data_IF_103003287773
#
_entry.id   IF_103003287773
#
_cell.length_a   1.000
_cell.length_b   1.000
_cell.length_c   1.000
_cell.angle_alpha   90.00
_cell.angle_beta   90.00
_cell.angle_gamma   90.00
#
_symmetry.space_group_name_H-M   'P 1'
#
loop_
_entity.id
_entity.type
_entity.pdbx_description
1 polymer ?
#
# COMPACT_ATOMS: atom_id res chain seq x y z
N UNK A 1 21.29 -50.58 -51.61
CA UNK A 1 20.92 -50.56 -49.96
C UNK A 1 21.71 -49.01 -49.78
N UNK A 2 20.19 -47.99 -49.34
CA UNK A 2 20.36 -46.73 -49.07
C UNK A 2 20.35 -46.43 -47.43
N UNK A 3 21.33 -46.26 -46.94
CA UNK A 3 21.10 -46.14 -45.44
C UNK A 3 20.87 -44.57 -45.09
N UNK A 4 19.51 -44.42 -44.93
CA UNK A 4 19.43 -43.28 -44.45
C UNK A 4 19.71 -43.09 -42.87
N UNK A 5 20.02 -42.08 -42.81
CA UNK A 5 21.22 -41.78 -41.42
C UNK A 5 19.97 -40.62 -40.30
N UNK A 6 19.51 -40.75 -40.06
CA UNK A 6 18.46 -39.90 -39.56
C UNK A 6 19.37 -38.76 -38.17
N UNK A 7 19.71 -38.07 -38.47
CA UNK A 7 20.30 -37.36 -37.43
C UNK A 7 19.26 -36.41 -36.49
N UNK A 8 18.66 -36.98 -35.41
CA UNK A 8 17.40 -36.60 -34.11
C UNK A 8 18.71 -35.44 -33.68
N UNK A 9 18.62 -34.37 -34.13
CA UNK A 9 19.06 -33.16 -33.41
C UNK A 9 18.41 -33.02 -32.22
N UNK A 10 18.61 -33.18 -31.42
CA UNK A 10 18.28 -32.92 -29.63
C UNK A 10 17.94 -31.07 -29.30
N UNK A 11 16.88 -30.79 -29.54
CA UNK A 11 16.78 -29.40 -28.95
C UNK A 11 16.78 -29.16 -27.64
N UNK A 12 17.63 -29.39 -27.06
CA UNK A 12 17.62 -28.70 -25.75
C UNK A 12 17.01 -27.58 -25.45
N UNK A 13 16.04 -27.33 -24.68
CA UNK A 13 15.45 -26.31 -24.49
C UNK A 13 16.13 -25.96 -23.56
N UNK A 14 17.42 -25.13 -23.22
CA UNK A 14 17.64 -24.26 -22.01
C UNK A 14 17.28 -23.08 -21.96
N UNK A 15 16.58 -23.39 -20.71
CA UNK A 15 15.12 -22.27 -20.08
C UNK A 15 16.56 -21.50 -19.36
N UNK A 16 16.69 -20.45 -20.00
CA UNK A 16 17.48 -19.30 -19.29
C UNK A 16 16.65 -19.05 -18.50
N UNK A 17 17.26 -18.80 -17.26
CA UNK A 17 16.56 -18.43 -16.32
C UNK A 17 17.03 -17.01 -16.27
N UNK A 18 16.11 -15.78 -16.56
CA UNK A 18 17.03 -14.58 -16.41
C UNK A 18 16.03 -14.08 -15.05
N UNK A 19 17.20 -13.56 -14.33
CA UNK A 19 16.83 -12.68 -13.16
C UNK A 19 16.02 -11.94 -12.91
N UNK A 20 14.95 -11.33 -12.48
CA UNK A 20 14.41 -10.14 -12.71
C UNK A 20 14.54 -8.94 -11.28
N UNK A 21 13.92 -7.94 -11.59
CA UNK A 21 14.11 -7.16 -10.37
C UNK A 21 12.37 -6.78 -9.99
N UNK A 22 12.25 -6.22 -8.31
CA UNK A 22 10.86 -5.78 -8.39
C UNK A 22 10.78 -4.04 -9.43
N UNK A 23 11.64 -3.63 -9.20
CA UNK A 23 11.72 -2.03 -9.63
C UNK A 23 12.97 -1.81 -10.23
N UNK A 24 12.80 -1.29 -11.66
CA UNK A 24 13.63 -0.60 -12.60
C UNK A 24 14.01 0.76 -12.39
N UNK A 25 13.25 1.39 -11.56
CA UNK A 25 13.13 2.98 -11.85
C UNK A 25 12.14 3.35 -10.55
N UNK A 26 12.73 3.86 -9.61
CA UNK A 26 11.94 4.42 -8.21
C UNK A 26 12.33 6.04 -7.71
N UNK A 27 11.08 6.75 -7.65
CA UNK A 27 11.06 7.96 -7.06
C UNK A 27 10.95 8.75 -5.71
N UNK A 28 12.18 8.36 -4.88
CA UNK A 28 12.06 8.89 -3.48
C UNK A 28 11.92 10.23 -2.83
N UNK A 29 11.56 10.92 -1.48
CA UNK A 29 11.56 12.06 -1.68
C UNK A 29 13.12 12.52 -0.78
N UNK A 30 13.14 14.32 -0.88
CA UNK A 30 14.30 13.82 -0.41
C UNK A 30 14.23 13.62 1.24
N UNK A 31 15.32 13.69 1.67
CA UNK A 31 15.55 13.50 3.54
C UNK A 31 15.49 14.56 4.24
N UNK A 32 13.96 15.12 4.79
CA UNK A 32 13.80 16.07 5.63
C UNK A 32 13.63 15.58 7.05
N UNK A 33 14.70 14.82 7.63
CA UNK A 33 15.08 14.33 8.78
C UNK A 33 14.66 12.71 8.87
N UNK A 34 14.05 12.24 8.72
CA UNK A 34 13.62 10.87 8.40
C UNK A 34 13.69 10.37 6.74
N UNK A 35 14.72 9.40 6.69
CA UNK A 35 14.80 8.95 5.38
C UNK A 35 13.36 7.90 4.90
N UNK A 36 13.57 8.02 3.56
CA UNK A 36 12.71 7.59 2.70
C UNK A 36 13.33 6.19 2.71
N UNK A 37 12.98 4.74 2.87
CA UNK A 37 13.15 3.42 2.19
C UNK A 37 12.79 2.51 1.64
N UNK A 38 13.04 1.91 0.65
CA UNK A 38 12.66 1.12 -0.39
C UNK A 38 13.35 0.10 -0.32
N UNK A 39 12.83 -1.50 -0.52
CA UNK A 39 13.47 -2.66 -0.77
C UNK A 39 13.30 -3.13 -2.05
N UNK A 40 14.45 -3.58 -2.54
CA UNK A 40 15.04 -3.92 -3.88
C UNK A 40 15.19 -5.47 -3.68
N UNK A 41 14.34 -6.18 -4.77
CA UNK A 41 14.52 -7.54 -4.56
C UNK A 41 14.48 -7.82 -5.75
N UNK A 42 15.55 -9.08 -6.01
CA UNK A 42 15.63 -9.74 -7.41
C UNK A 42 14.91 -11.04 -7.02
N UNK A 43 14.52 -11.61 -8.26
CA UNK A 43 13.49 -12.83 -8.35
C UNK A 43 14.46 -13.66 -9.83
N UNK A 44 14.09 -14.95 -9.25
CA UNK A 44 15.43 -15.94 -10.24
C UNK A 44 16.26 -16.77 -9.71
N UNK A 45 17.44 -17.15 -10.01
CA UNK A 45 17.96 -18.26 -9.68
C UNK A 45 17.75 -18.52 -7.88
N UNK A 46 17.79 -19.37 -7.43
CA UNK A 46 17.43 -19.48 -5.76
C UNK A 46 18.92 -19.39 -5.05
N UNK A 47 19.66 -19.75 -5.82
CA UNK A 47 21.48 -19.19 -5.70
C UNK A 47 22.02 -18.20 -6.11
N UNK A 48 21.50 -16.93 -6.23
CA UNK A 48 21.51 -15.78 -6.61
C UNK A 48 22.25 -15.09 -5.55
N UNK A 49 23.37 -14.63 -5.38
CA UNK A 49 23.96 -13.78 -4.42
C UNK A 49 24.66 -12.04 -5.16
N UNK A 50 23.98 -11.24 -4.86
CA UNK A 50 24.15 -9.87 -5.51
C UNK A 50 24.84 -8.84 -4.50
N UNK A 51 26.31 -8.80 -5.32
CA UNK A 51 26.50 -7.57 -4.79
C UNK A 51 25.53 -6.20 -4.64
N UNK A 52 25.70 -5.09 -3.79
CA UNK A 52 24.74 -4.02 -3.84
C UNK A 52 25.33 -2.76 -4.61
N UNK A 53 25.56 -1.45 -4.77
CA UNK A 53 26.39 -1.00 -4.79
C UNK A 53 25.44 0.42 -5.69
N UNK A 54 26.02 1.93 -4.83
CA UNK A 54 25.38 3.07 -5.25
C UNK A 54 26.29 3.37 -6.41
N UNK A 55 26.46 4.45 -7.63
CA UNK A 55 27.16 5.12 -8.32
C UNK A 55 27.47 6.56 -7.75
N UNK A 56 26.49 6.95 -6.56
CA UNK A 56 26.08 8.42 -5.92
C UNK A 56 25.63 7.75 -4.54
N UNK A 57 26.24 7.26 -3.58
CA UNK A 57 25.90 7.14 -2.10
C UNK A 57 25.43 8.07 -1.28
N UNK A 58 26.25 9.77 -1.53
CA UNK A 58 25.58 10.88 -1.14
C UNK A 58 24.14 11.21 -1.89
N UNK A 59 23.66 10.46 -2.61
CA UNK A 59 21.78 10.72 -3.19
C UNK A 59 21.53 9.82 -2.54
N UNK A 60 21.67 8.93 -2.61
CA UNK A 60 20.85 7.24 -1.84
C UNK A 60 21.96 6.19 -1.83
N UNK A 61 22.19 5.40 -0.39
CA UNK A 61 23.19 4.43 -0.05
C UNK A 61 22.20 3.63 -0.41
N UNK A 62 22.74 1.93 -0.47
CA UNK A 62 22.48 0.71 -0.71
C UNK A 62 23.01 -0.07 0.41
N UNK A 63 22.44 -1.22 1.38
CA UNK A 63 22.77 -1.84 2.05
C UNK A 63 21.94 -3.40 1.92
N UNK A 64 22.63 -4.81 1.70
CA UNK A 64 22.20 -5.71 1.75
C UNK A 64 21.33 -5.88 2.65
N UNK A 65 20.10 -6.26 2.34
CA UNK A 65 19.34 -7.45 3.52
C UNK A 65 19.31 -8.78 3.82
N UNK A 66 19.34 -9.27 5.20
CA UNK A 66 19.75 -11.00 5.28
C UNK A 66 18.46 -11.68 4.41
N UNK A 67 18.63 -12.63 4.09
CA UNK A 67 17.89 -13.88 3.86
C UNK A 67 16.96 -14.19 5.29
N UNK A 68 16.26 -15.10 5.00
CA UNK A 68 15.72 -15.60 6.46
C UNK A 68 16.53 -16.56 7.22
N UNK A 69 17.80 -16.85 6.82
CA UNK A 69 18.54 -17.90 7.06
C UNK A 69 20.08 -17.49 7.33
N UNK A 70 20.39 -16.35 6.79
CA UNK A 70 21.57 -15.50 6.76
C UNK A 70 22.38 -14.40 8.03
N UNK A 71 22.79 -14.93 9.10
CA UNK A 71 23.05 -13.54 9.70
C UNK A 71 23.35 -12.40 9.63
N UNK A 72 22.94 -11.53 9.93
CA UNK A 72 23.91 -10.02 9.50
C UNK A 72 24.99 -9.85 9.57
N UNK A 73 26.24 -10.80 10.45
CA UNK A 73 27.29 -10.21 10.36
C UNK A 73 28.14 -10.29 9.66
N UNK A 74 28.05 -11.19 8.78
CA UNK A 74 28.64 -11.41 7.21
C UNK A 74 27.84 -11.70 5.85
N UNK A 75 27.24 -10.47 5.67
CA UNK A 75 26.30 -10.51 4.62
C UNK A 75 27.13 -9.95 3.72
N UNK A 76 27.89 -10.40 2.67
CA UNK A 76 28.61 -9.30 2.05
C UNK A 76 27.85 -9.59 0.35
N UNK A 77 26.54 -10.33 0.02
CA UNK A 77 25.51 -9.80 -0.86
C UNK A 77 24.32 -10.76 -0.70
N UNK A 78 23.75 -10.61 -1.57
CA UNK A 78 22.33 -10.93 -1.25
C UNK A 78 21.06 -10.34 -2.42
N UNK A 79 19.80 -11.33 -2.03
CA UNK A 79 18.78 -11.08 -3.15
C UNK A 79 18.30 -9.83 -2.75
N UNK A 80 18.21 -9.51 -1.73
CA UNK A 80 17.64 -7.92 -1.03
C UNK A 80 18.22 -7.15 -0.91
N UNK A 81 17.87 -5.87 -1.17
CA UNK A 81 18.68 -4.73 -0.40
C UNK A 81 17.64 -3.53 -0.30
N UNK A 82 18.10 -2.84 0.91
CA UNK A 82 17.93 -1.66 1.89
C UNK A 82 18.11 -0.39 0.90
N UNK A 83 17.44 0.42 -0.20
CA UNK A 83 17.80 1.23 -0.14
C UNK A 83 17.39 2.73 0.98
N UNK A 84 17.68 3.69 1.08
CA UNK A 84 18.04 4.82 1.67
C UNK A 84 18.27 5.77 1.03
N UNK A 85 17.35 6.68 1.21
CA UNK A 85 17.94 8.61 0.40
C UNK A 85 18.64 8.90 2.08
N UNK A 86 19.49 9.28 1.49
CA UNK A 86 20.53 9.99 1.81
C UNK A 86 20.75 11.61 1.61
N UNK A 87 19.80 12.03 0.88
CA UNK A 87 20.28 13.54 -0.49
C UNK A 87 18.98 14.23 0.86
N UNK A 88 19.92 15.56 1.50
CA UNK A 88 18.34 16.27 2.08
C UNK A 88 18.36 17.77 0.81
N UNK A 89 18.91 18.02 -0.01
CA UNK A 89 18.75 18.86 -1.52
C UNK A 89 17.25 18.66 -1.90
N UNK A 90 16.13 19.79 -1.75
CA UNK A 90 15.31 19.78 -2.29
C UNK A 90 15.12 20.13 -3.82
N UNK A 91 16.19 19.01 -4.48
CA UNK A 91 16.04 19.37 -6.10
C UNK A 91 15.85 18.16 -6.30
N UNK A 92 16.24 17.38 -7.80
CA UNK A 92 15.88 16.39 -8.65
C UNK A 92 17.80 16.06 -8.38
N UNK A 93 17.53 15.02 -8.13
CA UNK A 93 18.94 14.29 -8.15
C UNK A 93 18.70 12.80 -8.60
N UNK A 94 19.88 12.17 -9.13
CA UNK A 94 19.84 10.79 -9.87
C UNK A 94 20.93 9.83 -9.20
N UNK A 95 20.66 8.75 -8.79
CA UNK A 95 21.87 8.09 -8.63
C UNK A 95 21.38 6.25 -9.15
N UNK A 96 22.26 5.32 -9.69
CA UNK A 96 22.23 4.05 -10.21
C UNK A 96 22.16 2.95 -9.18
N UNK A 97 21.84 2.30 -8.59
CA UNK A 97 21.83 1.44 -7.72
C UNK A 97 22.09 -0.24 -8.83
N UNK A 98 22.81 -0.86 -8.55
CA UNK A 98 23.69 -1.82 -9.59
C UNK A 98 23.58 -3.06 -8.30
N UNK A 99 23.11 -4.36 -8.47
CA UNK A 99 22.87 -5.54 -8.11
C UNK A 99 23.90 -6.09 -9.23
N UNK A 100 25.31 -6.92 -8.76
CA UNK A 100 26.23 -7.62 -9.58
C UNK A 100 26.29 -8.78 -8.99
N UNK A 101 26.20 -9.89 -9.74
CA UNK A 101 26.34 -11.24 -9.12
C UNK A 101 27.64 -11.40 -10.07
N UNK A 102 29.07 -12.02 -9.01
CA UNK A 102 30.08 -11.88 -9.53
C UNK A 102 30.21 -13.56 -10.03
N UNK A 103 29.88 -14.59 -9.72
CA UNK A 103 30.25 -15.34 -10.20
C UNK A 103 29.01 -15.95 -11.99
N UNK A 104 28.09 -15.15 -12.53
CA UNK A 104 27.46 -15.18 -13.64
C UNK A 104 28.43 -13.27 -14.28
N UNK A 105 28.69 -12.59 -13.86
CA UNK A 105 28.73 -11.37 -14.35
C UNK A 105 27.48 -10.37 -14.80
N UNK A 106 26.23 -11.46 -14.10
CA UNK A 106 25.46 -10.33 -14.32
C UNK A 106 25.07 -8.95 -13.70
N UNK A 107 24.22 -8.35 -14.63
CA UNK A 107 24.18 -7.26 -13.77
C UNK A 107 23.07 -6.23 -13.99
N UNK A 108 22.10 -6.20 -12.32
CA UNK A 108 20.93 -5.66 -13.11
C UNK A 108 20.75 -3.99 -12.22
N UNK A 109 20.06 -2.89 -12.99
CA UNK A 109 20.30 -1.78 -12.63
C UNK A 109 18.94 -1.12 -12.22
N UNK A 110 18.93 -0.34 -11.40
CA UNK A 110 17.50 0.50 -10.41
C UNK A 110 17.96 1.92 -10.89
N UNK A 111 17.59 2.57 -11.55
CA UNK A 111 17.51 3.81 -11.31
C UNK A 111 16.95 4.52 -10.64
N UNK A 112 17.37 5.19 -9.28
CA UNK A 112 16.85 6.25 -8.15
C UNK A 112 16.78 7.39 -8.33
N UNK A 113 15.98 8.09 -8.06
CA UNK A 113 15.56 9.24 -8.28
C UNK A 113 15.06 10.15 -6.94
N UNK A 114 15.66 11.08 -6.62
CA UNK A 114 15.31 11.63 -5.25
C UNK A 114 14.30 13.14 -5.24
N UNK A 115 13.37 13.84 -5.58
CA UNK A 115 12.86 14.92 -5.53
C UNK A 115 12.08 15.38 -4.82
N UNK A 116 11.51 16.28 -4.39
CA UNK A 116 10.75 17.55 -3.76
C UNK A 116 9.26 17.00 -4.18
N UNK A 117 8.63 16.78 -3.15
CA UNK A 117 7.22 16.45 -2.93
C UNK A 117 6.39 17.73 -3.48
N UNK A 118 5.41 17.91 -4.28
CA UNK A 118 5.35 19.38 -5.14
C UNK A 118 3.00 19.03 -4.61
N UNK A 119 2.69 17.75 -4.50
CA UNK A 119 1.29 17.96 -4.50
C UNK A 119 0.97 16.36 -3.35
N UNK A 120 0.27 16.52 -3.12
CA UNK A 120 -0.46 14.83 -2.38
C UNK A 120 -1.56 14.45 -2.65
N UNK A 121 -2.36 13.94 -2.57
CA UNK A 121 -3.86 13.09 -3.32
C UNK A 121 -3.85 12.08 -2.01
N UNK A 122 -5.39 11.57 -1.32
CA UNK A 122 -5.74 10.55 -0.77
C UNK A 122 -6.42 9.50 -1.60
N UNK A 123 -6.12 8.56 -1.48
CA UNK A 123 -6.45 7.14 -2.05
C UNK A 123 -6.94 6.04 -1.05
N UNK A 124 -8.14 5.51 -1.95
CA UNK A 124 -9.10 4.25 -1.11
C UNK A 124 -9.75 3.60 -2.24
N UNK A 125 -9.80 2.27 -0.98
CA UNK A 125 -9.89 1.61 -2.31
C UNK A 125 -11.94 1.58 -2.30
N UNK A 126 -12.70 2.25 -1.18
CA UNK A 126 -13.82 2.62 -0.94
C UNK A 126 -14.10 3.63 -0.23
N UNK A 127 -15.28 4.72 -0.91
CA UNK A 127 -15.92 6.08 -0.43
C UNK A 127 -16.61 5.65 0.72
N UNK A 128 -17.01 4.16 0.61
CA UNK A 128 -18.23 3.73 1.57
C UNK A 128 -17.38 2.80 2.38
N UNK A 129 -17.38 3.21 3.86
CA UNK A 129 -17.12 2.06 4.66
C UNK A 129 -18.32 1.31 5.68
N UNK A 130 -18.39 0.53 5.39
CA UNK A 130 -19.36 -0.45 6.11
C UNK A 130 -19.22 0.23 7.75
N UNK A 131 -20.70 0.45 8.71
CA UNK A 131 -20.36 0.66 9.91
C UNK A 131 -20.19 -0.35 11.11
N UNK A 132 -19.34 -0.75 11.31
CA UNK A 132 -19.04 -1.89 12.25
C UNK A 132 -18.51 -2.96 11.94
N UNK A 133 -18.33 -2.94 10.42
CA UNK A 133 -16.89 -4.13 9.60
C UNK A 133 -15.55 -3.30 10.23
N UNK A 134 -14.28 -4.81 9.80
CA UNK A 134 -13.05 -4.00 10.03
C UNK A 134 -12.83 -2.58 9.05
N UNK A 135 -11.90 -2.02 10.11
CA UNK A 135 -11.47 -0.30 9.27
C UNK A 135 -10.49 -0.77 7.94
N UNK A 136 -11.29 -0.01 7.16
CA UNK A 136 -10.31 0.52 5.74
C UNK A 136 -9.05 1.48 5.79
N UNK A 137 -8.35 0.96 4.68
CA UNK A 137 -6.88 1.47 4.89
C UNK A 137 -6.92 2.96 3.75
N UNK A 138 -6.47 4.05 4.46
CA UNK A 138 -6.85 5.25 3.49
C UNK A 138 -5.45 5.68 3.36
N UNK A 139 -4.63 5.80 2.25
CA UNK A 139 -3.43 6.21 1.74
C UNK A 139 -3.38 7.62 0.69
N UNK A 140 -1.91 8.13 1.43
CA UNK A 140 -1.85 9.32 0.31
C UNK A 140 -0.47 8.72 -0.70
N UNK A 141 -0.88 9.18 -1.97
CA UNK A 141 0.16 9.73 -3.18
C UNK A 141 0.64 10.84 -3.00
N UNK A 142 1.99 10.64 -3.30
CA UNK A 142 2.64 12.02 -3.56
C UNK A 142 3.01 12.34 -4.51
N UNK A 143 2.94 13.65 -5.53
CA UNK A 143 3.46 13.82 -6.67
C UNK A 143 4.61 14.99 -7.11
N UNK A 144 5.52 14.62 -8.03
CA UNK A 144 6.85 15.47 -8.30
C UNK A 144 5.70 17.11 -8.91
N UNK A 145 6.41 17.86 -9.45
CA UNK A 145 6.21 18.60 -10.19
C UNK A 145 6.18 18.55 -11.84
N UNK A 146 6.91 17.74 -12.05
CA UNK A 146 6.37 16.94 -13.38
C UNK A 146 5.50 15.48 -13.55
N UNK A 147 4.55 15.69 -12.03
CA UNK A 147 3.43 14.88 -11.56
C UNK A 147 3.28 13.34 -11.83
N UNK A 148 4.89 12.89 -12.21
CA UNK A 148 5.20 11.81 -11.44
C UNK A 148 5.18 11.11 -10.10
N UNK A 149 4.53 9.97 -9.96
CA UNK A 149 4.41 9.42 -8.69
C UNK A 149 5.44 8.91 -7.93
N UNK A 150 5.66 9.15 -6.13
CA UNK A 150 6.57 9.16 -5.76
C UNK A 150 5.97 7.36 -5.59
N UNK A 151 7.17 6.37 -5.20
CA UNK A 151 7.50 4.98 -4.72
C UNK A 151 6.94 4.93 -3.51
N UNK A 152 7.95 5.32 -2.86
CA UNK A 152 7.46 5.28 -1.56
C UNK A 152 7.68 6.70 -0.56
N UNK A 153 6.73 7.34 0.20
CA UNK A 153 6.40 7.90 1.37
C UNK A 153 6.91 7.86 2.34
N UNK A 154 7.59 6.99 2.71
CA UNK A 154 7.60 6.24 4.32
C UNK A 154 8.33 7.15 5.12
N UNK A 155 9.11 7.86 4.77
CA UNK A 155 9.94 8.69 5.38
C UNK A 155 9.00 9.89 5.97
N UNK A 156 7.99 10.20 5.39
CA UNK A 156 7.15 11.62 5.45
C UNK A 156 5.92 11.64 6.31
N UNK A 157 6.15 12.53 7.55
CA UNK A 157 4.68 12.54 8.10
C UNK A 157 3.90 13.08 7.95
N UNK A 158 2.20 12.79 8.19
CA UNK A 158 1.39 13.18 8.13
C UNK A 158 0.51 13.39 9.00
N UNK A 159 -0.39 14.76 8.73
CA UNK A 159 -1.43 15.61 10.00
C UNK A 159 -2.48 14.84 9.03
N UNK A 160 -3.47 14.12 10.12
CA UNK A 160 -4.51 13.61 9.53
C UNK A 160 -6.07 13.68 9.95
N UNK A 161 -6.90 14.75 9.53
CA UNK A 161 -8.09 15.41 10.53
C UNK A 161 -9.52 14.74 9.81
N UNK A 162 -10.03 14.12 11.30
CA UNK A 162 -11.13 12.88 10.56
C UNK A 162 -12.37 14.02 11.42
N UNK A 163 -13.38 14.30 9.67
CA UNK A 163 -14.81 15.64 10.79
C UNK A 163 -16.22 14.90 10.15
N UNK A 164 -16.87 14.25 10.87
CA UNK A 164 -17.02 14.36 12.14
C UNK A 164 -16.60 13.05 13.04
N UNK A 165 -15.94 13.35 14.18
CA UNK A 165 -15.19 12.07 14.48
C UNK A 165 -16.54 11.40 15.59
N UNK A 166 -17.72 11.87 15.38
CA UNK A 166 -18.49 10.30 15.87
C UNK A 166 -19.00 9.64 14.56
N UNK A 167 -18.94 9.96 13.41
CA UNK A 167 -18.97 9.11 12.11
C UNK A 167 -17.87 8.15 12.17
N UNK A 168 -16.85 8.66 11.94
CA UNK A 168 -15.58 8.19 11.63
C UNK A 168 -14.18 7.75 12.64
N UNK A 169 -13.56 7.42 12.65
CA UNK A 169 -12.50 7.30 13.55
C UNK A 169 -11.16 6.65 13.08
N UNK A 170 -10.17 6.68 13.56
CA UNK A 170 -8.72 6.13 12.86
C UNK A 170 -8.73 4.60 14.23
N UNK A 171 -8.06 3.75 13.35
CA UNK A 171 -7.87 2.45 14.35
C UNK A 171 -6.32 2.32 14.69
N UNK A 172 -5.08 2.24 15.40
CA UNK A 172 -4.23 2.03 15.62
C UNK A 172 -4.28 0.65 14.58
N UNK A 173 -2.89 0.44 13.60
CA UNK A 173 -2.37 -0.73 13.46
C UNK A 173 -2.05 -2.38 14.37
N UNK A 174 -1.18 -1.46 15.46
CA UNK A 174 -1.53 -2.38 16.66
C UNK A 174 -2.36 -3.51 16.82
N UNK A 175 -3.78 -2.44 16.89
CA UNK A 175 -4.66 -3.37 17.49
C UNK A 175 -6.17 -3.71 16.52
N UNK A 176 -5.16 -3.77 15.01
CA UNK A 176 -6.14 -4.27 14.17
C UNK A 176 -5.90 -5.77 13.28
N UNK A 177 -6.66 -6.49 12.94
CA UNK A 177 -5.98 -7.87 12.25
C UNK A 177 -5.02 -7.57 11.26
N UNK A 178 -4.77 -6.18 10.43
CA UNK A 178 -3.82 -6.06 9.18
C UNK A 178 -1.94 -6.36 9.60
N UNK A 179 -1.50 -7.15 9.10
CA UNK A 179 0.30 -6.50 9.24
C UNK A 179 0.69 -5.53 8.78
N UNK A 180 1.19 -4.56 9.57
CA UNK A 180 1.74 -3.44 9.79
C UNK A 180 3.08 -3.21 8.92
N UNK A 181 2.74 -2.04 7.55
CA UNK A 181 3.66 -1.88 7.28
C UNK A 181 5.35 -1.40 7.88
N UNK A 182 6.11 -1.59 7.89
CA UNK A 182 7.54 -1.25 8.65
C UNK A 182 7.32 0.60 8.75
N UNK A 183 7.03 1.09 7.82
CA UNK A 183 7.21 2.88 7.84
C UNK A 183 6.05 3.07 9.00
N UNK A 184 5.14 2.34 8.97
CA UNK A 184 3.77 2.70 9.42
C UNK A 184 3.66 2.54 10.78
N UNK A 185 4.32 1.14 11.68
CA UNK A 185 4.55 0.85 12.73
C UNK A 185 5.95 1.70 13.53
N UNK A 186 6.73 2.83 12.81
CA UNK A 186 7.73 3.50 12.83
C UNK A 186 7.31 4.74 13.51
N UNK A 187 5.94 5.33 12.65
CA UNK A 187 5.33 6.38 13.15
C UNK A 187 4.50 6.38 14.34
N UNK A 188 3.68 5.04 13.87
CA UNK A 188 2.90 5.12 15.37
C UNK A 188 3.75 5.00 17.00
N UNK A 189 4.92 3.87 16.66
CA UNK A 189 5.39 4.21 18.32
C UNK A 189 5.87 5.31 18.40
N UNK A 190 5.89 6.30 17.53
CA UNK A 190 6.63 7.96 18.06
C UNK A 190 5.66 8.36 18.28
N UNK A 191 4.30 8.03 17.74
CA UNK A 191 2.96 9.14 18.30
C UNK A 191 2.10 10.06 16.81
N UNK A 192 3.47 9.27 15.73
CA UNK A 192 2.67 9.94 15.00
C UNK A 192 2.09 9.56 13.99
N UNK A 193 1.34 10.08 12.49
CA UNK A 193 1.04 9.02 11.60
C UNK A 193 1.69 9.41 10.42
N UNK A 194 1.78 8.18 9.56
CA UNK A 194 2.76 7.41 8.23
C UNK A 194 1.52 8.14 7.09
N UNK A 195 1.76 7.99 6.28
CA UNK A 195 1.10 8.23 4.77
C UNK A 195 -0.13 7.26 4.55
N UNK A 196 -0.24 6.58 5.81
CA UNK A 196 -1.15 5.41 5.78
C UNK A 196 -1.75 4.96 6.75
N UNK A 197 -2.99 5.21 6.91
CA UNK A 197 -3.86 4.92 8.17
C UNK A 197 -4.99 3.47 8.24
N UNK A 198 -5.30 3.14 8.95
CA UNK A 198 -6.61 2.80 9.36
C UNK A 198 -8.25 3.25 9.74
N UNK A 199 -9.06 3.40 9.51
CA UNK A 199 -10.15 3.99 9.66
C UNK A 199 -11.19 2.90 9.15
N UNK A 200 -12.23 3.52 10.39
CA UNK A 200 -13.38 2.49 11.34
C UNK A 200 -14.59 3.23 10.95
N UNK A 201 -15.46 2.96 10.19
CA UNK A 201 -17.21 3.49 10.42
C UNK A 201 -17.81 3.48 12.11
N UNK A 202 -18.41 4.82 12.72
CA UNK A 202 -18.62 4.28 14.22
C UNK A 202 -20.20 4.86 14.11
N UNK A 203 -20.36 5.50 12.76
CA UNK A 203 -21.87 5.62 12.80
C UNK A 203 -22.50 6.14 11.61
N UNK A 204 -23.61 5.87 11.12
CA UNK A 204 -23.66 5.72 9.78
C UNK A 204 -23.80 7.69 9.22
N UNK A 205 -23.45 7.65 7.96
CA UNK A 205 -22.89 9.32 8.19
C UNK A 205 -21.98 9.79 7.20
N UNK A 206 -21.82 10.96 6.36
CA UNK A 206 -21.17 11.54 5.92
C UNK A 206 -19.30 12.11 6.86
N UNK A 207 -18.65 11.69 6.45
CA UNK A 207 -17.04 12.25 6.98
C UNK A 207 -16.27 13.09 5.83
N UNK A 208 -15.14 13.71 6.29
CA UNK A 208 -14.32 14.42 5.31
C UNK A 208 -13.39 14.06 6.29
N UNK A 209 -12.25 13.68 5.41
CA UNK A 209 -10.55 13.36 5.81
C UNK A 209 -9.98 14.16 5.02
N UNK A 210 -9.17 14.79 5.69
CA UNK A 210 -7.91 15.88 5.46
C UNK A 210 -6.14 15.25 5.89
N UNK A 211 -5.80 14.94 5.18
CA UNK A 211 -4.47 14.91 5.12
C UNK A 211 -3.15 15.82 4.68
N UNK A 212 -2.28 16.44 5.72
CA UNK A 212 -1.26 17.43 5.83
C UNK A 212 -0.04 16.83 6.07
N UNK A 213 0.60 17.69 5.11
CA UNK A 213 2.20 17.06 5.51
C UNK A 213 2.57 17.31 6.67
N UNK A 214 2.95 16.76 7.49
CA UNK A 214 3.82 16.95 8.57
C UNK A 214 5.53 17.15 8.93
N UNK A 215 5.77 18.78 8.11
CA UNK A 215 7.33 18.50 8.28
C UNK A 215 7.77 19.93 8.05
N UNK A 216 8.99 20.28 8.45
CA UNK A 216 9.46 21.51 8.30
C UNK A 216 9.12 22.61 7.35
N UNK A 217 9.76 23.83 7.18
CA UNK A 217 9.67 25.23 6.50
C UNK A 217 9.25 24.55 5.06
N UNK A 218 10.27 24.03 4.34
CA UNK A 218 10.26 23.72 3.09
C UNK A 218 9.59 22.93 2.44
N UNK A 219 8.16 21.88 3.00
CA UNK A 219 7.35 20.69 2.60
C UNK A 219 6.03 21.90 3.29
N UNK A 220 6.05 23.01 3.62
CA UNK A 220 4.95 23.52 3.97
C UNK A 220 3.76 24.33 2.96
N UNK A 221 4.73 24.23 1.79
CA UNK A 221 4.48 24.79 0.25
C UNK A 221 3.23 23.81 -0.03
N UNK A 222 3.22 22.62 0.71
CA UNK A 222 2.18 21.47 -0.36
C UNK A 222 0.64 21.47 0.11
N UNK A 223 -0.45 21.58 -0.66
CA UNK A 223 -1.73 21.98 -0.12
C UNK A 223 -2.27 20.41 0.50
N UNK A 224 -3.13 20.53 1.24
CA UNK A 224 -3.88 19.39 2.08
C UNK A 224 -4.69 18.80 0.93
N UNK A 225 -4.80 17.13 1.07
CA UNK A 225 -5.46 16.34 0.34
C UNK A 225 -6.74 16.25 1.31
N UNK A 226 -8.07 16.11 0.46
CA UNK A 226 -9.11 15.99 1.51
C UNK A 226 -10.28 15.23 0.43
N UNK A 227 -10.86 14.40 1.27
CA UNK A 227 -11.55 13.18 0.23
C UNK A 227 -12.97 12.88 2.00
N UNK A 228 -14.23 13.04 0.69
CA UNK A 228 -15.05 12.65 1.45
C UNK A 228 -15.60 11.23 1.30
N UNK A 229 -15.76 10.24 2.67
CA UNK A 229 -16.20 8.83 3.08
C UNK A 229 -17.85 9.07 3.36
N UNK A 230 -18.67 8.11 2.91
CA UNK A 230 -19.75 7.63 3.35
C UNK A 230 -19.66 6.52 4.49
N UNK A 231 -20.27 6.56 5.60
CA UNK A 231 -20.72 5.06 6.60
C UNK A 231 -22.37 4.69 6.29
N UNK A 232 -21.92 4.28 6.06
CA UNK A 232 -23.31 2.98 5.54
C UNK A 232 -23.61 1.88 6.63
N UNK A 233 -24.92 1.45 6.94
CA UNK A 233 -25.68 0.34 7.52
C UNK A 233 -25.29 -0.97 6.47
N UNK A 234 -24.83 -2.23 6.82
CA UNK A 234 -25.22 -3.10 6.52
C UNK A 234 -26.35 -3.83 6.57
N UNK A 235 -27.13 -3.58 6.15
CA UNK A 235 -28.64 -3.63 6.15
C UNK A 235 -29.07 -4.77 5.56
N UNK A 236 -29.80 -5.93 5.32
CA UNK A 236 -29.98 -7.10 4.86
C UNK A 236 -31.39 -6.95 4.77
N UNK A 237 -32.30 -6.98 4.26
CA UNK A 237 -33.99 -7.64 3.88
C UNK A 237 -34.08 -8.75 3.44
N UNK A 238 -34.92 -9.45 4.11
CA UNK A 238 -35.23 -10.98 3.92
C UNK A 238 -36.74 -11.29 3.77
N UNK A 239 -36.87 -12.25 3.31
CA UNK A 239 -35.79 -13.28 2.03
C UNK A 239 -35.90 -11.87 0.74
N UNK A 240 -34.23 -11.88 0.60
CA UNK A 240 -33.33 -11.33 -0.04
C UNK A 240 -33.25 -11.48 -1.80
N UNK A 241 -34.46 -12.40 -1.85
CA UNK A 241 -34.44 -13.36 -3.38
C UNK A 241 -35.47 -12.93 -3.85
N UNK A 242 -35.76 -13.23 -5.29
CA UNK A 242 -37.14 -13.20 -5.34
C UNK A 242 -38.35 -13.72 -5.44
N UNK A 243 -39.27 -13.50 -5.05
CA UNK A 243 -40.26 -14.28 -4.01
C UNK A 243 -41.53 -14.24 -5.72
N UNK A 244 -42.05 -15.61 -6.04
CA UNK A 244 -43.03 -15.68 -6.89
C UNK A 244 -43.88 -16.42 -5.76
N UNK A 245 -45.21 -15.10 -5.81
CA UNK A 245 -46.48 -15.29 -5.67
C UNK A 245 -47.70 -15.30 -5.81
N UNK A 246 -48.59 -16.35 -5.43
CA UNK A 246 -49.59 -16.46 -6.18
C UNK A 246 -51.04 -15.28 -5.26
N UNK A 247 -52.08 -14.44 -6.31
CA UNK A 247 -52.48 -14.09 -5.64
C UNK A 247 -53.52 -13.75 -4.51
N UNK A 248 -53.10 -12.72 -3.32
CA UNK A 248 -53.70 -13.19 -1.98
C UNK A 248 -52.98 -13.74 -1.21
N UNK A 249 -52.08 -14.32 -1.23
CA UNK A 249 -50.90 -14.11 -0.59
C UNK A 249 -50.41 -13.28 -0.19
N UNK A 250 -49.31 -13.87 1.24
CA UNK A 250 -48.86 -12.64 1.97
C UNK A 250 -47.18 -13.50 1.89
N UNK A 251 -46.66 -12.49 2.55
CA UNK A 251 -45.14 -12.09 2.48
C UNK A 251 -44.93 -11.60 4.03
N UNK A 252 -44.09 -12.25 4.52
CA UNK A 252 -43.43 -11.89 5.88
C UNK A 252 -41.58 -11.17 5.91
N UNK A 253 -41.49 -9.89 5.55
CA UNK A 253 -40.07 -9.36 5.56
C UNK A 253 -39.56 -8.84 6.86
N UNK A 254 -38.40 -9.52 6.62
CA UNK A 254 -37.79 -8.85 8.19
C UNK A 254 -35.93 -8.54 7.71
N UNK A 255 -36.20 -6.98 8.49
CA UNK A 255 -34.42 -6.56 8.00
C UNK A 255 -33.79 -6.91 9.13
N UNK A 256 -32.08 -7.28 8.86
CA UNK A 256 -31.22 -7.52 9.94
C UNK A 256 -30.40 -6.63 9.58
N UNK A 257 -29.20 -6.29 10.52
CA UNK A 257 -28.02 -5.32 10.82
C UNK A 257 -26.82 -5.91 10.81
N UNK A 258 -25.92 -5.98 10.45
CA UNK A 258 -24.76 -6.43 10.85
C UNK A 258 -24.28 -5.20 11.71
N UNK A 259 -23.69 -5.60 13.27
CA UNK A 259 -22.55 -4.89 14.45
C UNK A 259 -22.14 -5.57 14.78
N UNK A 260 -20.61 -5.40 14.56
CA UNK A 260 -19.51 -6.39 14.65
C UNK A 260 -19.49 -7.43 15.76
N UNK A 261 -20.34 -8.33 14.49
CA UNK A 261 -20.96 -9.95 15.14
C UNK A 261 -21.80 -10.25 14.77
N UNK A 262 -22.68 -11.19 14.77
CA UNK A 262 -23.70 -11.78 14.69
C UNK A 262 -24.68 -10.78 13.97
N UNK A 263 -25.36 -11.05 12.61
CA UNK A 263 -27.20 -10.13 12.60
C UNK A 263 -27.90 -10.29 13.47
N UNK A 264 -28.38 -8.78 13.77
CA UNK A 264 -29.65 -8.92 14.74
C UNK A 264 -30.61 -8.47 13.70
N UNK A 265 -32.14 -8.62 14.00
CA UNK A 265 -33.12 -8.42 13.31
C UNK A 265 -33.77 -6.93 13.85
N UNK A 266 -34.39 -6.40 13.23
CA UNK A 266 -34.18 -4.90 13.63
C UNK A 266 -36.23 -5.31 13.89
N UNK A 267 -36.56 -4.72 15.06
CA UNK A 267 -37.15 -4.28 15.51
C UNK A 267 -38.24 -3.43 14.90
N UNK A 268 -39.60 -3.44 13.91
CA UNK A 268 -40.39 -2.48 13.30
C UNK A 268 -41.29 -2.17 14.15
N UNK A 269 -41.71 -0.46 14.24
CA UNK A 269 -41.71 0.64 13.62
C UNK A 269 -40.25 0.95 14.34
N UNK A 270 -39.51 1.09 13.47
CA UNK A 270 -37.95 1.28 13.67
C UNK A 270 -37.75 2.69 13.47
N UNK A 271 -37.17 3.84 14.64
CA UNK A 271 -37.44 5.28 14.65
C UNK A 271 -35.71 5.64 13.16
N UNK A 272 -35.37 4.56 12.56
CA UNK A 272 -34.10 5.23 11.69
C UNK A 272 -34.23 4.63 10.60
N UNK A 273 -35.02 3.33 10.63
CA UNK A 273 -35.31 2.38 9.33
C UNK A 273 -36.87 2.05 9.12
N UNK A 274 -37.46 2.39 7.41
CA UNK A 274 -38.98 2.05 7.47
C UNK A 274 -38.84 1.19 6.01
N UNK A 275 -39.78 0.45 6.27
CA UNK A 275 -39.98 -0.49 4.89
C UNK A 275 -40.75 0.19 3.98
N UNK A 276 -40.36 0.24 2.33
CA UNK A 276 -41.38 1.14 1.40
C UNK A 276 -41.51 0.14 0.43
N UNK A 277 -42.87 -0.31 0.00
CA UNK A 277 -43.33 -1.34 -1.08
C UNK A 277 -43.95 -0.11 -2.22
N UNK A 278 -43.35 -0.80 -3.54
CA UNK A 278 -43.73 0.13 -4.31
C UNK A 278 -44.50 -1.34 -5.45
N UNK A 279 -45.94 -0.65 -5.64
CA UNK A 279 -46.67 -1.07 -7.25
C UNK A 279 -45.97 -1.30 -8.94
#
# INVERSE_FOLDING_TARGET
MIRLTIIFCLIIQIYCITDKINERRILLPYNDGIPTNFTLETFGDENACYKWSSSRSDIASVKPLPDSTTSIATLSCSKRALVTVVSRIPKHQSTVITAHDLKTNLQIRCDVEVDAISRITIQTTTKEIVYGELPETIRVFAYSDKNDIFTSIGGVSFDWNLIPSDVIRYRPWSTSSYASPDFVEYWESRGRKSSMILVEGVKTGSAKIRATINDNESMNKVEPAEINIHVVANLLLLPSNDVFMVPGSTIHFRAEISKQGPRVSLQFPNQQYYLEVYD
#
